data_IF_977102165206
#
_entry.id   IF_977102165206
#
_cell.length_a   1.000
_cell.length_b   1.000
_cell.length_c   1.000
_cell.angle_alpha   90.00
_cell.angle_beta   90.00
_cell.angle_gamma   90.00
#
_symmetry.space_group_name_H-M   'P 1'
#
loop_
_entity.id
_entity.type
_entity.pdbx_description
1 polymer ?
#
# COMPACT_ATOMS: atom_id res chain seq x y z
N UNK A 1 3.64 20.89 21.11
CA UNK A 1 2.69 20.76 21.15
C UNK A 1 2.09 19.55 21.16
N UNK A 2 2.09 19.08 22.78
CA UNK A 2 1.41 17.42 23.54
C UNK A 2 0.12 17.31 22.67
N UNK A 3 0.13 16.01 22.31
CA UNK A 3 -1.20 14.96 22.13
C UNK A 3 -1.29 14.39 20.27
N UNK A 4 -1.59 13.74 19.68
CA UNK A 4 -1.51 13.27 18.88
C UNK A 4 -2.28 14.56 18.24
N UNK A 5 -2.13 14.37 16.25
CA UNK A 5 -2.73 15.46 15.81
C UNK A 5 -3.58 14.71 14.79
N UNK A 6 -5.36 15.65 15.01
CA UNK A 6 -6.11 15.29 14.60
C UNK A 6 -6.06 16.09 12.76
N UNK A 7 -6.13 14.64 12.02
CA UNK A 7 -5.87 14.83 10.39
C UNK A 7 -7.46 14.42 10.07
N UNK A 8 -8.54 16.06 9.50
CA UNK A 8 -9.49 15.89 9.20
C UNK A 8 -9.86 16.62 8.03
N UNK A 9 -8.53 16.29 6.87
CA UNK A 9 -8.92 17.13 5.18
C UNK A 9 -9.29 15.39 5.07
N UNK A 10 -9.96 15.21 3.47
CA UNK A 10 -10.58 14.43 2.68
C UNK A 10 -9.32 14.02 2.22
N UNK A 11 -8.52 13.66 2.31
CA UNK A 11 -6.80 13.38 1.78
C UNK A 11 -5.53 14.53 1.74
N UNK A 12 -4.76 13.55 2.60
CA UNK A 12 -4.19 12.33 3.37
C UNK A 12 -4.68 12.07 4.30
N UNK A 13 -5.26 11.06 5.07
CA UNK A 13 -5.56 10.77 5.94
C UNK A 13 -4.35 9.73 7.22
N UNK A 14 -5.18 9.55 8.31
CA UNK A 14 -4.00 9.21 9.37
C UNK A 14 -3.48 7.60 8.89
N UNK A 15 -2.69 7.31 9.31
CA UNK A 15 -2.48 5.77 8.72
C UNK A 15 -2.49 5.04 10.10
N UNK A 16 -3.04 3.88 10.12
CA UNK A 16 -3.14 3.03 11.09
C UNK A 16 -1.44 3.09 11.53
N UNK A 17 -1.34 1.99 12.73
CA UNK A 17 0.15 2.65 13.41
C UNK A 17 0.75 0.95 12.71
N UNK A 18 0.30 -0.22 12.56
CA UNK A 18 0.34 -1.44 11.65
C UNK A 18 0.82 -1.56 10.66
N UNK A 19 0.39 -0.46 9.86
CA UNK A 19 0.82 0.27 8.32
C UNK A 19 2.10 0.91 8.36
N UNK A 20 2.20 2.01 9.28
CA UNK A 20 3.39 2.60 9.50
C UNK A 20 4.40 1.96 9.19
N UNK A 21 4.45 1.19 11.12
CA UNK A 21 5.57 -0.30 10.94
C UNK A 21 6.11 -1.01 9.79
N UNK A 22 4.79 -1.52 8.78
CA UNK A 22 5.57 -2.47 7.44
C UNK A 22 6.31 -1.18 6.53
N UNK A 23 5.75 -0.32 6.37
CA UNK A 23 6.31 0.81 5.97
C UNK A 23 8.20 0.95 6.28
N UNK A 24 7.85 0.78 7.11
CA UNK A 24 9.64 1.41 8.24
C UNK A 24 10.94 -0.24 8.05
N UNK A 25 11.54 -0.21 6.56
CA UNK A 25 12.50 -1.28 6.66
C UNK A 25 13.20 -0.57 5.63
N UNK A 26 14.43 -0.95 5.02
CA UNK A 26 15.39 -1.28 4.64
C UNK A 26 15.21 -1.20 2.99
N UNK A 27 15.92 -0.69 2.23
CA UNK A 27 15.23 -0.73 0.83
C UNK A 27 16.12 -2.40 -0.18
N UNK A 28 15.05 -2.51 -0.51
CA UNK A 28 15.25 -4.03 -1.11
C UNK A 28 15.73 -3.88 -2.43
N UNK A 29 16.33 -4.83 -3.02
CA UNK A 29 16.47 -4.93 -4.70
C UNK A 29 15.32 -5.47 -5.38
N UNK A 30 14.66 -4.89 -6.71
CA UNK A 30 14.15 -5.11 -7.30
C UNK A 30 13.59 -5.86 -7.98
N UNK A 31 14.94 -6.79 -8.31
CA UNK A 31 15.03 -8.03 -9.12
C UNK A 31 15.72 -9.34 -8.47
N UNK A 32 15.15 -9.17 -6.91
CA UNK A 32 15.38 -10.06 -5.84
C UNK A 32 14.26 -11.12 -6.37
N UNK A 33 14.86 -12.86 -6.26
CA UNK A 33 14.04 -13.76 -7.17
C UNK A 33 12.65 -14.45 -5.82
N UNK A 34 12.78 -13.45 -4.72
CA UNK A 34 11.61 -13.52 -3.64
C UNK A 34 10.44 -12.31 -4.02
N UNK A 35 11.06 -11.29 -4.52
CA UNK A 35 10.26 -10.43 -4.49
C UNK A 35 8.66 -10.61 -5.50
N UNK A 36 8.36 -11.62 -6.32
CA UNK A 36 7.35 -12.15 -6.81
C UNK A 36 6.32 -12.12 -5.87
N UNK A 37 7.02 -13.47 -4.96
CA UNK A 37 6.16 -14.02 -3.71
C UNK A 37 5.76 -12.98 -2.42
N UNK A 38 6.27 -11.58 -2.55
CA UNK A 38 5.57 -10.46 -1.99
C UNK A 38 4.70 -9.90 -2.64
N UNK A 39 4.68 -9.55 -3.96
CA UNK A 39 3.63 -8.59 -5.29
C UNK A 39 2.85 -9.11 -5.49
N UNK A 40 2.76 -10.66 -6.14
CA UNK A 40 2.13 -11.18 -6.55
C UNK A 40 0.65 -10.99 -6.00
N UNK A 41 0.48 -12.32 -4.90
CA UNK A 41 -0.43 -11.80 -3.98
C UNK A 41 -1.30 -10.61 -3.80
N UNK A 42 -0.69 -9.67 -3.49
CA UNK A 42 -1.14 -8.02 -3.69
C UNK A 42 -1.68 -7.77 -4.25
N UNK A 43 -1.64 -7.93 -5.63
CA UNK A 43 -2.21 -8.10 -7.11
C UNK A 43 -3.73 -8.27 -7.32
N UNK A 44 -4.08 -9.47 -6.59
CA UNK A 44 -5.12 -10.63 -6.04
C UNK A 44 -5.99 -10.14 -4.73
N UNK A 45 -5.58 -9.68 -3.68
CA UNK A 45 -6.17 -8.99 -2.54
C UNK A 45 -6.53 -7.92 -3.17
N UNK A 46 -6.22 -6.81 -4.04
CA UNK A 46 -6.51 -5.51 -4.19
C UNK A 46 -7.55 -5.57 -4.87
N UNK A 47 -8.37 -6.92 -6.11
CA UNK A 47 -9.19 -7.22 -6.81
C UNK A 47 -9.95 -7.48 -5.94
N UNK A 48 -10.06 -8.14 -4.78
CA UNK A 48 -11.27 -8.27 -3.37
C UNK A 48 -11.87 -6.91 -3.17
N UNK A 49 -11.21 -5.71 -3.21
CA UNK A 49 -11.20 -4.56 -2.55
C UNK A 49 -12.37 -3.90 -3.49
N UNK A 50 -11.85 -4.18 -4.90
CA UNK A 50 -12.93 -3.36 -5.94
C UNK A 50 -14.01 -4.72 -6.50
N UNK A 51 -14.23 -5.81 -5.53
CA UNK A 51 -14.94 -6.96 -5.72
C UNK A 51 -14.96 -7.19 -7.36
N UNK A 52 -13.76 -7.26 -8.16
CA UNK A 52 -13.61 -7.22 -8.93
C UNK A 52 -13.01 -8.93 -9.45
N UNK A 53 -13.58 -9.53 -10.59
CA UNK A 53 -13.50 -11.38 -10.74
C UNK A 53 -12.31 -11.29 -11.51
N UNK A 54 -12.82 -10.32 -12.58
CA UNK A 54 -12.08 -10.46 -14.28
C UNK A 54 -11.23 -9.86 -14.70
N UNK A 55 -11.08 -8.25 -13.90
CA UNK A 55 -10.26 -7.40 -14.34
C UNK A 55 -8.89 -7.76 -13.62
N UNK A 56 -7.51 -7.01 -14.33
CA UNK A 56 -6.13 -6.50 -13.80
C UNK A 56 -6.21 -5.69 -12.99
N UNK A 57 -5.38 -6.14 -11.77
CA UNK A 57 -4.97 -4.98 -10.72
C UNK A 57 -3.57 -4.48 -11.34
N UNK A 58 -3.21 -3.29 -11.01
CA UNK A 58 -2.02 -2.50 -11.55
C UNK A 58 -1.44 -1.60 -10.61
N UNK A 59 -0.31 -1.53 -10.58
CA UNK A 59 0.31 -0.40 -9.29
C UNK A 59 1.03 0.06 -10.02
N UNK A 60 0.84 1.37 -9.91
CA UNK A 60 1.90 2.91 -10.69
C UNK A 60 2.54 3.50 -9.10
N UNK A 61 3.68 4.17 -9.15
CA UNK A 61 4.33 4.45 -8.67
C UNK A 61 3.76 6.26 -8.84
N UNK A 62 2.70 6.47 -8.39
CA UNK A 62 2.18 7.54 -9.24
C UNK A 62 0.93 8.38 -8.51
N UNK A 63 0.56 9.49 -8.10
CA UNK A 63 -0.58 10.14 -7.56
C UNK A 63 -1.61 9.71 -8.19
N UNK A 64 -2.76 10.31 -8.01
CA UNK A 64 -4.32 9.73 -8.11
C UNK A 64 -4.28 10.35 -9.64
N UNK A 65 -3.53 11.43 -10.33
CA UNK A 65 -3.71 12.27 -11.36
C UNK A 65 -2.69 11.83 -12.66
#
# INVERSE_FOLDING_TARGET
MPGLRGLFIPGPTNVPERVRRAMDIPMEDQRAPDLPQFTLPLLEDVKKVFKCKTGQAFLFPASGT
#
